data_IF_759539904631
#
_entry.id   IF_759539904631
#
_cell.length_a   1.000
_cell.length_b   1.000
_cell.length_c   1.000
_cell.angle_alpha   90.00
_cell.angle_beta   90.00
_cell.angle_gamma   90.00
#
_symmetry.space_group_name_H-M   'P 1'
#
loop_
_entity.id
_entity.type
_entity.pdbx_description
1 polymer ?
#
# COMPACT_ATOMS: atom_id res chain seq x y z
N UNK A 1 9.05 29.06 -18.54
CA UNK A 1 10.06 28.38 -17.42
C UNK A 1 11.50 28.76 -17.85
N UNK A 2 11.74 29.19 -19.03
CA UNK A 2 13.59 29.39 -19.01
C UNK A 2 13.37 30.99 -18.97
N UNK A 3 12.47 31.97 -19.05
CA UNK A 3 13.08 33.22 -18.42
C UNK A 3 13.05 33.73 -16.84
N UNK A 4 12.52 32.80 -16.00
CA UNK A 4 12.49 33.08 -14.78
C UNK A 4 13.90 32.58 -14.12
N UNK A 5 14.72 31.79 -14.32
CA UNK A 5 15.85 31.75 -13.83
C UNK A 5 16.99 32.10 -14.41
N UNK A 6 16.79 33.42 -15.02
CA UNK A 6 17.93 34.42 -15.34
C UNK A 6 18.20 35.08 -14.01
N UNK A 7 17.18 35.48 -13.04
CA UNK A 7 17.31 36.54 -11.78
C UNK A 7 18.35 36.95 -11.34
N UNK A 8 18.71 35.12 -10.81
CA UNK A 8 20.15 35.08 -9.72
C UNK A 8 21.16 35.23 -10.31
N UNK A 9 21.44 35.24 -11.50
CA UNK A 9 23.12 35.16 -12.31
C UNK A 9 23.61 36.68 -11.32
N UNK A 10 23.00 37.93 -11.56
CA UNK A 10 23.72 38.95 -10.71
C UNK A 10 24.33 38.71 -9.02
N UNK A 11 23.83 37.55 -8.38
CA UNK A 11 24.45 38.00 -7.17
C UNK A 11 25.69 36.04 -7.05
N UNK A 12 26.12 35.99 -7.74
CA UNK A 12 27.11 34.69 -7.58
C UNK A 12 26.78 33.19 -7.17
N UNK A 13 25.60 33.28 -6.80
CA UNK A 13 24.47 32.20 -6.06
C UNK A 13 24.54 30.59 -7.03
N UNK A 14 24.95 29.57 -6.47
CA UNK A 14 24.84 28.14 -7.11
C UNK A 14 23.17 27.62 -7.21
N UNK A 15 23.41 26.91 -7.88
CA UNK A 15 21.64 26.28 -8.83
C UNK A 15 21.26 25.87 -7.71
N UNK A 16 21.58 25.19 -6.60
CA UNK A 16 20.71 24.47 -5.67
C UNK A 16 20.61 25.74 -4.70
N UNK A 17 21.07 27.07 -4.46
CA UNK A 17 21.13 28.34 -3.47
C UNK A 17 19.74 28.90 -4.06
N UNK A 18 19.93 29.12 -5.34
CA UNK A 18 18.51 29.60 -5.92
C UNK A 18 17.73 28.87 -6.05
N UNK A 19 17.60 27.64 -6.04
CA UNK A 19 16.60 26.72 -6.25
C UNK A 19 15.75 27.18 -4.71
N UNK A 20 16.60 26.90 -3.25
CA UNK A 20 16.37 26.53 -2.02
C UNK A 20 15.77 28.15 -1.81
N UNK A 21 16.39 29.26 -2.35
CA UNK A 21 15.43 30.73 -2.22
C UNK A 21 14.17 30.93 -2.73
N UNK A 22 13.98 30.19 -4.47
CA UNK A 22 12.60 30.45 -4.77
C UNK A 22 11.37 29.69 -4.19
N UNK A 23 11.76 28.61 -3.43
CA UNK A 23 11.04 27.74 -2.50
C UNK A 23 10.87 28.35 -1.30
N UNK A 24 11.57 29.33 -0.41
CA UNK A 24 10.99 30.28 0.37
C UNK A 24 10.13 31.42 0.02
N UNK A 25 10.67 32.21 -0.75
CA UNK A 25 9.55 33.01 -1.84
C UNK A 25 8.36 32.95 -2.00
N UNK A 26 7.88 31.17 -2.33
CA UNK A 26 6.97 30.85 -2.49
C UNK A 26 6.21 30.70 -1.03
N UNK A 27 6.60 30.41 -0.44
CA UNK A 27 6.54 29.95 1.41
C UNK A 27 5.61 30.94 1.80
N UNK A 28 6.79 32.09 1.49
CA UNK A 28 6.66 33.65 2.00
C UNK A 28 5.14 33.97 1.22
N UNK A 29 5.32 34.24 -0.18
CA UNK A 29 4.15 34.25 -0.85
C UNK A 29 2.63 33.75 -0.06
N UNK A 30 2.72 32.13 0.06
CA UNK A 30 1.43 32.02 0.55
C UNK A 30 1.15 32.30 1.95
N UNK A 31 2.18 32.24 2.74
CA UNK A 31 1.67 33.00 3.85
C UNK A 31 1.10 34.57 3.70
N UNK A 32 1.73 35.43 2.91
CA UNK A 32 1.18 36.59 2.67
C UNK A 32 -0.17 37.25 1.49
N UNK A 33 -0.57 35.93 1.27
CA UNK A 33 -2.12 35.98 0.66
C UNK A 33 -2.75 36.33 2.16
N UNK A 34 -3.27 37.63 1.83
CA UNK A 34 -5.21 37.67 2.85
C UNK A 34 -5.62 36.57 2.49
N UNK A 35 -6.17 35.70 3.81
CA UNK A 35 -6.81 35.03 3.38
C UNK A 35 -8.70 35.56 3.46
N UNK A 36 -9.32 35.14 2.44
CA UNK A 36 -10.06 35.64 1.52
C UNK A 36 -11.12 34.88 2.19
N UNK A 37 -11.61 35.45 3.84
CA UNK A 37 -12.63 34.66 4.38
C UNK A 37 -13.77 35.42 3.92
N UNK A 38 -14.14 34.22 2.62
CA UNK A 38 -15.50 34.46 1.72
C UNK A 38 -16.55 34.59 3.36
N UNK A 39 -17.23 35.04 3.61
CA UNK A 39 -18.26 34.84 4.63
C UNK A 39 -19.24 34.60 3.67
N UNK A 40 -20.10 33.63 3.15
CA UNK A 40 -21.09 33.47 2.86
C UNK A 40 -22.31 33.35 3.73
N UNK A 41 -23.23 35.04 3.57
CA UNK A 41 -24.11 35.08 4.32
C UNK A 41 -25.11 34.02 3.96
N UNK A 42 -25.67 33.26 5.00
CA UNK A 42 -26.86 32.75 4.62
C UNK A 42 -28.06 34.13 5.27
N UNK A 43 -28.14 34.52 4.07
CA UNK A 43 -29.88 35.60 4.33
C UNK A 43 -31.16 34.99 5.53
N UNK A 44 -30.91 34.73 6.47
CA UNK A 44 -32.19 34.34 7.62
C UNK A 44 -33.29 35.04 6.87
N UNK A 45 -34.10 34.24 6.00
CA UNK A 45 -35.61 34.80 5.36
C UNK A 45 -36.34 33.73 6.08
N UNK A 46 -36.81 33.99 7.56
CA UNK A 46 -38.00 33.64 8.27
C UNK A 46 -39.39 34.18 7.55
N UNK A 47 -39.94 33.06 7.14
CA UNK A 47 -41.23 33.35 6.81
C UNK A 47 -41.84 31.98 6.89
N UNK A 48 -42.39 31.50 8.19
CA UNK A 48 -43.30 30.57 8.42
C UNK A 48 -44.43 30.50 7.98
N UNK A 49 -44.70 29.54 7.24
CA UNK A 49 -46.61 28.99 6.36
C UNK A 49 -46.45 28.15 8.15
N UNK A 50 -47.64 28.49 8.29
CA UNK A 50 -48.54 27.60 9.30
C UNK A 50 -49.07 26.58 8.98
N UNK A 51 -49.08 25.15 9.52
CA UNK A 51 -49.66 24.33 9.01
C UNK A 51 -49.78 23.31 8.25
N UNK A 52 -49.85 21.90 9.19
CA UNK A 52 -50.19 20.11 8.62
C UNK A 52 -49.26 19.63 7.76
N UNK A 53 -48.47 18.71 8.08
CA UNK A 53 -48.92 16.89 8.30
C UNK A 53 -47.70 16.64 8.90
N UNK A 54 -47.15 15.59 10.09
CA UNK A 54 -46.45 15.40 10.02
C UNK A 54 -45.70 13.93 9.37
N UNK A 55 -46.12 13.96 8.03
CA UNK A 55 -46.01 12.96 6.79
C UNK A 55 -44.30 13.50 5.65
N UNK A 56 -44.38 14.17 5.77
CA UNK A 56 -43.20 15.18 5.20
C UNK A 56 -41.68 15.00 5.24
N UNK A 57 -41.53 15.06 6.60
CA UNK A 57 -40.28 14.61 7.12
C UNK A 57 -39.77 13.48 6.86
N UNK A 58 -40.90 12.19 6.69
CA UNK A 58 -40.48 10.93 6.91
C UNK A 58 -40.43 10.36 5.13
N UNK A 59 -40.86 11.28 4.08
CA UNK A 59 -40.41 10.76 2.84
C UNK A 59 -39.30 11.65 2.40
N UNK A 60 -39.11 12.60 2.36
CA UNK A 60 -37.35 13.46 2.35
C UNK A 60 -36.55 12.67 3.04
N UNK A 61 -36.54 12.42 4.22
CA UNK A 61 -35.74 11.94 4.86
C UNK A 61 -35.03 10.35 4.54
N UNK A 62 -36.24 9.51 4.28
CA UNK A 62 -35.96 7.87 3.64
C UNK A 62 -35.60 8.31 2.39
N UNK A 63 -36.03 9.35 1.71
CA UNK A 63 -35.08 9.60 -0.20
C UNK A 63 -34.07 9.66 -0.08
N UNK A 64 -33.31 10.75 0.92
CA UNK A 64 -31.89 11.03 1.03
C UNK A 64 -31.23 9.93 1.71
N UNK A 65 -31.64 9.36 2.29
CA UNK A 65 -30.65 8.42 3.09
C UNK A 65 -31.54 6.88 2.15
N UNK A 66 -31.93 6.82 1.17
CA UNK A 66 -31.49 5.30 0.21
C UNK A 66 -31.00 5.75 -0.94
N UNK A 67 -30.65 7.23 -0.96
CA UNK A 67 -29.35 7.92 -2.35
C UNK A 67 -28.28 7.75 -1.90
N UNK A 68 -28.27 8.02 -0.98
CA UNK A 68 -26.33 7.81 -0.03
C UNK A 68 -26.22 6.13 0.09
N UNK A 69 -27.10 5.39 0.26
CA UNK A 69 -26.69 4.02 0.81
C UNK A 69 -26.63 3.34 -1.18
N UNK A 70 -27.11 3.48 -1.81
CA UNK A 70 -27.33 3.60 -3.24
C UNK A 70 -25.92 4.26 -3.95
N UNK A 71 -25.85 5.30 -3.38
CA UNK A 71 -24.38 6.24 -3.89
C UNK A 71 -23.01 5.41 -3.06
N UNK A 72 -23.20 5.04 -1.88
CA UNK A 72 -22.27 3.92 -1.21
C UNK A 72 -22.00 2.73 -1.89
N UNK A 73 -23.22 1.90 -2.31
CA UNK A 73 -22.98 0.82 -3.02
C UNK A 73 -22.54 0.84 -4.20
N UNK A 74 -22.47 1.71 -5.00
CA UNK A 74 -22.07 2.12 -6.33
C UNK A 74 -20.63 2.10 -6.10
N UNK A 75 -20.61 3.31 -5.51
CA UNK A 75 -18.61 3.21 -5.13
C UNK A 75 -17.93 2.04 -4.67
N UNK A 76 -18.62 1.23 -3.74
CA UNK A 76 -18.28 -0.02 -3.56
C UNK A 76 -17.97 -1.06 -4.52
N UNK A 77 -19.22 -1.33 -5.43
CA UNK A 77 -19.03 -2.12 -6.62
C UNK A 77 -17.93 -1.41 -7.45
N UNK A 78 -17.98 -0.65 -8.31
CA UNK A 78 -16.49 0.52 -9.00
C UNK A 78 -15.27 0.24 -8.61
N UNK A 79 -15.05 0.12 -6.76
CA UNK A 79 -13.41 -0.49 -6.21
C UNK A 79 -13.78 -1.71 -6.27
N UNK A 80 -14.55 -2.56 -6.39
CA UNK A 80 -14.62 -4.23 -6.24
C UNK A 80 -14.04 -4.63 -8.24
N UNK A 81 -14.53 -3.81 -8.74
CA UNK A 81 -14.45 -4.07 -9.95
C UNK A 81 -13.30 -3.49 -10.69
N UNK A 82 -12.37 -2.58 -9.81
CA UNK A 82 -10.94 -1.92 -10.01
C UNK A 82 -10.17 -3.04 -9.48
N UNK A 83 -10.42 -3.54 -8.27
CA UNK A 83 -9.40 -4.98 -7.86
C UNK A 83 -9.15 -5.99 -8.46
N UNK A 84 -10.71 -6.63 -8.72
CA UNK A 84 -10.89 -7.61 -9.63
C UNK A 84 -10.40 -7.57 -10.81
N UNK A 85 -10.46 -6.59 -11.70
CA UNK A 85 -9.41 -6.20 -12.87
C UNK A 85 -8.48 -6.36 -12.74
N UNK A 86 -7.66 -6.00 -12.03
CA UNK A 86 -6.65 -5.44 -11.99
C UNK A 86 -5.40 -6.65 -11.72
N UNK A 87 -6.19 -7.60 -10.29
CA UNK A 87 -5.77 -9.01 -10.20
C UNK A 87 -5.96 -9.28 -11.55
N UNK A 88 -6.88 -10.19 -12.16
CA UNK A 88 -7.14 -10.61 -13.73
C UNK A 88 -6.20 -10.07 -14.59
N UNK A 89 -5.60 -9.00 -14.60
CA UNK A 89 -4.29 -8.72 -15.57
C UNK A 89 -3.08 -9.09 -15.52
N UNK A 90 -2.77 -9.62 -13.79
CA UNK A 90 -1.65 -10.34 -13.38
C UNK A 90 -1.22 -11.33 -13.85
N UNK A 91 -0.72 -11.52 -14.90
CA UNK A 91 -0.09 -12.79 -15.43
C UNK A 91 1.52 -13.13 -14.63
N UNK A 92 1.29 -13.88 -14.44
CA UNK A 92 2.65 -15.02 -13.97
C UNK A 92 3.50 -15.38 -14.78
N UNK A 93 4.89 -14.80 -14.83
CA UNK A 93 6.00 -15.00 -16.24
C UNK A 93 6.00 -16.62 -15.80
N UNK A 94 5.89 -17.35 -17.05
CA UNK A 94 6.43 -18.77 -17.15
C UNK A 94 7.54 -19.13 -16.03
N UNK A 95 7.44 -19.91 -14.90
CA UNK A 95 8.97 -19.81 -14.35
C UNK A 95 8.87 -18.90 -13.23
N UNK A 96 7.88 -17.47 -13.13
CA UNK A 96 7.90 -17.07 -12.44
C UNK A 96 8.89 -15.57 -12.03
N UNK A 97 8.92 -15.18 -11.20
CA UNK A 97 9.47 -14.24 -10.73
C UNK A 97 11.09 -14.85 -10.05
N UNK A 98 12.28 -14.33 -10.59
CA UNK A 98 13.72 -14.75 -9.98
C UNK A 98 14.45 -13.52 -9.25
N UNK A 99 15.38 -13.51 -8.32
CA UNK A 99 16.58 -12.42 -7.83
C UNK A 99 16.74 -11.99 -9.06
N UNK A 100 16.80 -10.09 -8.84
CA UNK A 100 17.33 -9.49 -10.00
C UNK A 100 15.98 -9.07 -11.59
N UNK A 101 15.07 -10.39 -11.47
CA UNK A 101 13.97 -9.90 -12.31
C UNK A 101 13.51 -8.73 -12.20
N UNK A 102 12.78 -7.80 -13.22
CA UNK A 102 11.35 -7.21 -13.67
C UNK A 102 10.74 -7.24 -13.26
N UNK A 103 9.66 -6.71 -12.05
CA UNK A 103 7.96 -6.72 -12.10
C UNK A 103 7.72 -6.67 -13.25
N UNK A 104 6.88 -7.42 -13.52
CA UNK A 104 5.68 -6.92 -14.72
C UNK A 104 4.89 -5.88 -14.80
N UNK A 105 4.76 -5.11 -15.55
CA UNK A 105 4.04 -3.58 -15.76
C UNK A 105 2.51 -4.04 -14.65
N UNK A 106 1.89 -4.88 -15.15
CA UNK A 106 0.81 -5.34 -14.33
C UNK A 106 0.81 -5.79 -12.66
N UNK A 107 2.00 -5.68 -12.42
CA UNK A 107 2.53 -5.88 -10.65
C UNK A 107 2.16 -4.18 -10.19
N UNK A 108 2.87 -3.55 -11.20
CA UNK A 108 2.29 -1.96 -10.76
C UNK A 108 1.11 -1.37 -10.74
N UNK A 109 0.58 -1.91 -11.60
CA UNK A 109 -0.78 -1.84 -11.79
C UNK A 109 -1.96 -2.08 -10.67
N UNK A 110 -1.72 -3.25 -10.10
CA UNK A 110 -2.40 -3.06 -8.58
C UNK A 110 -3.15 -2.60 -7.82
N UNK A 111 -4.14 -2.81 -7.55
CA UNK A 111 -5.27 -2.19 -7.03
C UNK A 111 -5.64 -2.87 -5.69
N UNK A 112 -4.99 -2.76 -4.65
CA UNK A 112 -5.79 -3.61 -3.11
C UNK A 112 -6.77 -2.63 -2.23
N UNK A 113 -7.48 -4.04 -1.53
CA UNK A 113 -8.15 -2.98 -0.59
C UNK A 113 -7.15 -3.44 1.09
N UNK A 114 -6.66 -2.04 1.68
CA UNK A 114 -5.80 -2.44 3.06
C UNK A 114 -7.41 -1.74 3.96
N UNK A 115 -6.39 -3.03 5.17
CA UNK A 115 -7.18 -1.95 6.52
C UNK A 115 -5.77 -0.44 6.69
N UNK A 116 -6.67 0.94 6.68
CA UNK A 116 -5.82 2.24 7.57
C UNK A 116 -5.11 1.74 8.92
N UNK A 117 -4.75 2.62 9.11
CA UNK A 117 -4.65 3.00 10.96
C UNK A 117 -5.61 2.75 11.82
N UNK A 118 -6.67 3.70 11.06
CA UNK A 118 -8.23 3.62 11.86
C UNK A 118 -8.81 2.61 11.09
N UNK A 119 -8.73 0.92 10.54
CA UNK A 119 -9.49 0.34 10.13
C UNK A 119 -10.34 0.71 9.48
N UNK A 120 -9.86 1.81 8.49
CA UNK A 120 -11.47 1.68 7.45
C UNK A 120 -10.62 1.32 6.31
N UNK A 121 -11.69 0.43 5.71
CA UNK A 121 -11.12 -0.08 4.42
C UNK A 121 -10.69 1.27 3.18
N UNK A 122 -9.39 1.14 2.37
CA UNK A 122 -8.85 2.19 1.50
C UNK A 122 -8.36 1.35 0.31
N UNK A 123 -8.13 1.49 -0.69
CA UNK A 123 -7.39 1.14 -1.74
C UNK A 123 -6.46 1.82 -1.71
N UNK A 124 -4.83 0.92 -1.95
CA UNK A 124 -3.83 1.71 -1.90
C UNK A 124 -3.22 0.73 -3.73
N UNK A 125 -2.85 1.50 -4.13
CA UNK A 125 -1.66 1.27 -5.40
C UNK A 125 -0.35 0.71 -5.48
N UNK A 126 -0.32 0.11 -5.82
CA UNK A 126 1.11 -0.80 -5.69
C UNK A 126 2.18 0.52 -6.52
N UNK A 127 1.91 0.62 -7.95
CA UNK A 127 2.48 1.91 -8.63
C UNK A 127 2.53 3.15 -6.94
N UNK A 128 2.07 3.14 -6.41
CA UNK A 128 2.48 4.72 -5.57
C UNK A 128 3.96 3.94 -4.26
N UNK A 129 4.64 2.69 -4.51
CA UNK A 129 5.72 1.99 -3.83
C UNK A 129 6.73 1.95 -5.01
N UNK A 130 6.78 2.48 -6.22
CA UNK A 130 7.75 1.83 -7.14
C UNK A 130 8.92 2.48 -6.84
N UNK A 131 9.28 3.96 -6.41
CA UNK A 131 10.69 4.37 -6.12
C UNK A 131 10.96 4.37 -4.22
N UNK A 132 10.14 3.32 -3.44
CA UNK A 132 10.24 2.60 -2.37
C UNK A 132 11.38 1.43 -2.53
N UNK A 133 12.10 1.33 -1.35
CA UNK A 133 11.99 -0.14 -0.86
C UNK A 133 11.07 -0.86 -0.35
N UNK A 134 10.46 -1.71 -1.57
CA UNK A 134 9.02 -2.11 -1.27
C UNK A 134 9.09 -3.42 -0.18
N UNK A 135 8.64 -3.87 0.74
CA UNK A 135 8.37 -4.73 1.81
C UNK A 135 7.00 -5.44 1.58
N UNK A 136 7.19 -6.44 0.95
CA UNK A 136 5.71 -7.31 1.19
C UNK A 136 6.08 -8.38 2.00
N UNK A 137 4.78 -8.28 3.31
CA UNK A 137 5.04 -9.57 4.15
C UNK A 137 4.06 -10.79 4.53
N UNK A 138 4.04 -11.69 3.52
CA UNK A 138 3.27 -12.92 3.59
C UNK A 138 3.10 -13.71 4.92
N UNK A 139 1.73 -13.22 5.23
CA UNK A 139 1.39 -14.06 6.85
C UNK A 139 0.38 -14.49 7.32
N UNK A 140 0.20 -15.03 8.14
CA UNK A 140 -1.15 -15.85 8.43
C UNK A 140 -1.12 -16.16 10.15
N UNK A 141 -2.32 -16.01 10.61
CA UNK A 141 -2.44 -16.16 12.07
C UNK A 141 -1.98 -17.16 12.78
N UNK A 142 -1.93 -18.34 11.98
CA UNK A 142 -0.82 -19.69 12.26
C UNK A 142 0.40 -19.96 12.50
N UNK A 143 1.06 -18.39 11.87
CA UNK A 143 2.14 -18.43 12.10
C UNK A 143 2.83 -17.34 13.04
N UNK A 144 3.24 -17.88 14.10
CA UNK A 144 3.66 -17.32 15.05
C UNK A 144 4.95 -16.36 14.72
N UNK A 145 6.33 -16.29 14.25
CA UNK A 145 7.31 -16.09 13.85
C UNK A 145 6.84 -14.67 12.40
N UNK A 146 6.11 -14.96 11.75
CA UNK A 146 5.01 -13.84 11.13
C UNK A 146 4.45 -12.65 11.53
N UNK A 147 3.75 -13.28 12.75
CA UNK A 147 3.08 -12.16 13.21
C UNK A 147 4.42 -11.29 13.79
N UNK A 148 5.32 -11.46 14.69
CA UNK A 148 6.39 -10.64 15.49
C UNK A 148 7.25 -10.10 13.85
N UNK A 149 7.24 -11.04 12.51
CA UNK A 149 7.81 -10.05 11.36
C UNK A 149 6.90 -8.89 11.10
N UNK A 150 6.09 -8.39 11.29
CA UNK A 150 4.90 -8.00 10.91
C UNK A 150 4.91 -6.81 12.09
N UNK A 151 5.23 -7.45 13.42
CA UNK A 151 5.48 -6.08 14.38
C UNK A 151 6.70 -4.91 14.21
N UNK A 152 7.67 -5.86 13.50
CA UNK A 152 8.79 -5.22 13.31
C UNK A 152 8.61 -4.27 12.22
N UNK A 153 8.27 -5.04 11.02
CA UNK A 153 7.67 -4.08 9.84
C UNK A 153 6.76 -2.93 9.85
N UNK A 154 6.09 -3.19 11.01
CA UNK A 154 4.96 -1.69 11.33
C UNK A 154 6.17 -0.47 11.89
N UNK A 155 7.15 -0.82 12.61
CA UNK A 155 7.97 -0.16 13.52
C UNK A 155 8.56 0.32 12.39
N UNK A 156 9.35 -0.36 11.18
CA UNK A 156 10.00 0.46 10.51
C UNK A 156 9.72 1.04 9.13
N UNK A 157 7.91 0.54 8.82
CA UNK A 157 6.76 1.85 8.03
C UNK A 157 6.72 3.18 8.53
N UNK A 158 6.66 3.33 10.18
CA UNK A 158 6.72 4.49 11.23
C UNK A 158 7.86 5.09 10.79
N UNK A 159 9.12 4.48 11.06
CA UNK A 159 10.30 5.29 10.87
C UNK A 159 10.99 5.71 9.76
N UNK A 160 10.80 5.14 8.87
CA UNK A 160 11.24 5.75 7.33
C UNK A 160 10.51 5.91 6.27
N UNK A 161 8.93 6.00 6.43
CA UNK A 161 8.10 6.80 6.21
C UNK A 161 7.82 6.07 4.25
N UNK A 162 8.24 7.13 3.55
CA UNK A 162 8.21 6.71 1.83
C UNK A 162 9.17 6.30 1.62
N UNK A 163 10.90 6.42 2.61
CA UNK A 163 11.47 5.53 1.68
C UNK A 163 11.17 3.92 2.00
N UNK A 164 10.62 3.23 2.86
CA UNK A 164 10.20 1.98 2.86
C UNK A 164 9.11 1.76 2.37
N UNK A 165 8.40 1.26 1.76
CA UNK A 165 6.76 0.78 1.75
C UNK A 165 7.01 -0.78 1.99
N UNK A 166 6.03 -0.76 3.39
CA UNK A 166 5.89 -1.43 3.68
C UNK A 166 4.21 -2.18 3.74
N UNK A 167 3.72 -3.15 3.23
CA UNK A 167 2.46 -4.02 2.95
C UNK A 167 2.37 -5.36 4.16
N UNK A 168 2.10 -5.46 4.59
CA UNK A 168 1.13 -6.82 5.73
C UNK A 168 0.29 -7.24 4.54
N UNK A 169 0.37 -8.73 4.57
CA UNK A 169 -0.69 -9.11 3.26
C UNK A 169 -0.93 -10.62 4.21
N UNK A 170 -2.45 -10.64 4.51
CA UNK A 170 -2.38 -11.94 5.26
C UNK A 170 -2.87 -12.80 4.24
N UNK A 171 -2.62 -14.01 4.78
CA UNK A 171 -3.00 -15.17 3.29
C UNK A 171 -3.42 -16.61 4.22
N UNK A 172 -4.00 -17.18 4.05
CA UNK A 172 -4.75 -18.84 4.36
C UNK A 172 -5.53 -18.28 5.40
N UNK A 173 -6.43 -17.60 5.88
CA UNK A 173 -6.85 -17.30 7.25
C UNK A 173 -8.60 -16.98 6.84
N UNK A 174 -9.53 -17.42 8.05
CA UNK A 174 -10.52 -17.30 7.98
C UNK A 174 -11.19 -15.67 7.87
N UNK A 175 -12.19 -15.24 7.41
CA UNK A 175 -12.08 -14.01 7.44
C UNK A 175 -12.34 -13.51 9.18
N UNK A 176 -12.02 -12.23 9.15
CA UNK A 176 -11.78 -11.36 10.81
C UNK A 176 -10.97 -11.72 11.62
N UNK A 177 -9.94 -12.76 11.52
CA UNK A 177 -8.59 -13.20 12.55
C UNK A 177 -7.52 -12.51 11.70
N UNK A 178 -7.48 -12.01 10.52
CA UNK A 178 -6.12 -10.70 10.12
C UNK A 178 -6.66 -9.43 11.19
N UNK A 179 -7.80 -9.00 11.04
CA UNK A 179 -8.61 -7.53 11.27
C UNK A 179 -8.37 -7.80 12.98
N UNK A 180 -8.82 -8.99 13.66
CA UNK A 180 -8.02 -9.14 15.38
C UNK A 180 -6.91 -9.04 15.57
N UNK A 181 -6.24 -9.70 15.16
CA UNK A 181 -4.85 -9.44 15.34
C UNK A 181 -4.10 -8.27 15.13
N UNK A 182 -4.63 -7.42 13.74
CA UNK A 182 -3.98 -6.09 13.34
C UNK A 182 -4.51 -5.27 14.77
N UNK A 183 -5.55 -4.94 15.09
CA UNK A 183 -5.95 -4.53 16.47
C UNK A 183 -5.86 -4.99 17.73
N UNK A 184 -5.44 -5.77 18.04
CA UNK A 184 -4.52 -6.39 19.12
C UNK A 184 -3.13 -5.81 19.39
N UNK A 185 -2.68 -6.02 18.32
CA UNK A 185 -0.95 -5.78 18.36
C UNK A 185 -0.73 -3.96 17.95
N UNK A 186 -2.08 -3.62 17.32
CA UNK A 186 -2.01 -1.75 16.77
C UNK A 186 -1.09 -1.73 15.76
N UNK A 187 -1.38 -2.43 14.90
CA UNK A 187 -0.64 -2.04 13.27
C UNK A 187 -0.84 -1.55 12.95
N UNK A 188 -0.13 -0.26 12.70
CA UNK A 188 -0.57 0.93 11.47
C UNK A 188 -0.18 0.92 10.24
N UNK A 189 0.57 0.28 10.11
CA UNK A 189 1.11 -0.08 8.53
C UNK A 189 -0.53 -0.92 7.01
N UNK A 190 -0.19 -0.62 5.96
CA UNK A 190 -1.65 -0.76 5.08
C UNK A 190 -1.54 -2.73 5.19
N UNK A 191 -2.46 -3.20 5.74
CA UNK A 191 -2.79 -4.64 5.62
C UNK A 191 -3.88 -4.84 5.13
N UNK A 192 -3.81 -5.72 3.70
CA UNK A 192 -4.09 -6.98 2.95
C UNK A 192 -4.92 -7.95 3.46
N UNK A 193 -6.11 -7.47 3.34
CA UNK A 193 -7.50 -8.23 3.77
C UNK A 193 -8.19 -9.50 2.75
N UNK A 194 -8.34 -10.57 2.17
CA UNK A 194 -9.56 -11.14 1.68
C UNK A 194 -8.71 -12.69 0.89
N UNK A 195 -9.48 -12.89 0.07
CA UNK A 195 -9.36 -14.21 -0.68
C UNK A 195 -8.81 -13.67 -2.09
N UNK A 196 -8.47 -12.96 -2.36
CA UNK A 196 -7.64 -12.26 -3.30
C UNK A 196 -5.80 -12.41 -3.78
N UNK A 197 -5.41 -12.65 -2.59
CA UNK A 197 -4.13 -12.31 -2.73
C UNK A 197 -2.70 -13.48 -3.15
N UNK A 198 -3.90 -14.49 -3.28
CA UNK A 198 -3.16 -16.28 -3.87
C UNK A 198 -2.37 -15.82 -5.32
N UNK A 199 -2.58 -14.99 -6.19
CA UNK A 199 -1.91 -14.23 -7.36
C UNK A 199 -0.98 -14.19 -6.97
N UNK A 200 -0.89 -12.99 -6.59
CA UNK A 200 0.55 -12.40 -5.59
C UNK A 200 1.59 -12.58 -4.83
N UNK A 201 1.19 -14.21 -4.07
CA UNK A 201 1.98 -14.69 -3.57
C UNK A 201 2.67 -15.51 -4.51
N UNK A 202 1.68 -16.13 -5.51
CA UNK A 202 2.19 -16.96 -6.37
C UNK A 202 3.42 -16.26 -7.52
N UNK A 203 3.35 -14.94 -7.52
CA UNK A 203 4.50 -14.00 -8.46
C UNK A 203 5.49 -14.65 -8.00
N UNK A 204 5.63 -14.63 -7.07
CA UNK A 204 7.23 -15.11 -6.10
C UNK A 204 7.22 -16.79 -5.51
N UNK A 205 6.42 -17.10 -5.19
CA UNK A 205 6.47 -18.74 -5.01
C UNK A 205 5.53 -19.61 -5.92
N UNK A 206 6.82 -20.76 -5.94
CA UNK A 206 5.91 -21.97 -6.55
C UNK A 206 4.69 -22.77 -6.15
N UNK A 207 5.16 -22.11 -4.28
CA UNK A 207 3.67 -22.49 -3.82
C UNK A 207 3.50 -21.96 -2.93
N UNK A 208 2.06 -21.82 -2.00
CA UNK A 208 1.68 -21.42 -0.79
C UNK A 208 2.34 -21.01 0.18
N UNK A 209 3.17 -20.11 0.45
CA UNK A 209 3.75 -19.98 1.31
C UNK A 209 3.84 -18.32 2.22
N UNK A 210 4.06 -18.57 3.39
CA UNK A 210 4.66 -17.23 4.07
C UNK A 210 6.30 -16.94 4.07
N UNK A 211 6.16 -15.50 4.10
CA UNK A 211 7.70 -14.80 4.98
C UNK A 211 7.58 -12.99 3.60
N UNK A 212 8.91 -12.64 3.44
CA UNK A 212 9.15 -11.28 2.89
C UNK A 212 9.87 -11.18 1.77
N UNK A 213 9.42 -10.76 1.05
CA UNK A 213 9.28 -10.33 -0.71
C UNK A 213 9.66 -9.00 -0.70
N UNK A 214 11.33 -8.98 -0.60
CA UNK A 214 11.82 -7.15 -0.83
C UNK A 214 11.80 -6.73 -2.39
N UNK A 215 11.57 -5.57 -2.85
CA UNK A 215 11.44 -5.40 -3.78
C UNK A 215 11.91 -4.03 -3.96
N UNK A 216 12.96 -3.30 -5.17
CA UNK A 216 13.70 -2.40 -4.94
C UNK A 216 14.60 -2.06 -6.77
N UNK A 217 14.00 -0.53 -7.29
CA UNK A 217 14.14 0.06 -8.27
C UNK A 217 13.36 -1.17 -9.16
N UNK A 218 11.49 -1.34 -8.86
CA UNK A 218 11.11 -2.28 -9.69
C UNK A 218 11.58 -3.73 -10.28
N UNK A 219 12.66 -3.90 -9.22
CA UNK A 219 13.16 -5.59 -9.34
C UNK A 219 12.88 -6.38 -8.18
N UNK A 220 12.82 -7.72 -8.00
CA UNK A 220 12.99 -8.95 -6.98
C UNK A 220 14.38 -8.38 -6.62
N UNK A 221 14.85 -7.99 -5.17
CA UNK A 221 15.80 -7.95 -4.70
C UNK A 221 16.21 -8.95 -3.86
N UNK A 222 15.07 -9.61 -3.14
CA UNK A 222 15.41 -10.57 -2.08
C UNK A 222 13.82 -11.42 -1.66
N UNK A 223 13.98 -12.40 -1.18
CA UNK A 223 13.10 -13.60 -0.64
C UNK A 223 13.91 -13.89 0.66
N UNK A 224 14.15 -13.17 1.93
CA UNK A 224 15.19 -13.59 3.01
C UNK A 224 14.72 -14.77 3.85
N UNK A 225 15.47 -15.68 4.32
CA UNK A 225 15.03 -16.52 5.21
C UNK A 225 14.64 -15.97 6.75
N UNK A 226 13.47 -15.99 6.89
CA UNK A 226 13.23 -15.83 8.83
C UNK A 226 13.55 -14.17 9.15
N UNK A 227 13.98 -13.38 8.18
CA UNK A 227 15.17 -12.19 8.49
C UNK A 227 14.62 -11.77 9.24
N UNK A 228 14.47 -11.41 10.40
CA UNK A 228 14.81 -10.34 11.23
C UNK A 228 15.26 -9.23 10.61
N UNK A 229 13.45 -8.23 10.12
CA UNK A 229 14.29 -7.20 9.74
C UNK A 229 15.00 -5.96 10.29
N UNK A 230 16.47 -5.75 9.77
CA UNK A 230 17.74 -5.18 10.81
C UNK A 230 17.63 -3.45 10.02
N UNK A 231 17.53 -2.55 10.96
CA UNK A 231 17.47 -1.16 10.23
C UNK A 231 18.88 -1.01 9.50
N UNK A 232 19.90 -1.75 10.07
CA UNK A 232 21.63 -1.32 9.35
C UNK A 232 21.82 -2.17 8.15
N UNK A 233 20.92 -3.27 7.79
CA UNK A 233 20.85 -3.66 6.58
C UNK A 233 19.49 -2.80 5.55
N UNK A 234 18.44 -2.58 5.86
CA UNK A 234 18.03 -1.53 5.18
C UNK A 234 18.35 -0.58 5.07
N UNK A 235 19.34 0.14 5.85
CA UNK A 235 20.15 1.43 5.89
C UNK A 235 21.50 1.20 4.27
N UNK A 236 21.77 0.18 4.67
CA UNK A 236 22.66 -0.15 3.52
C UNK A 236 22.01 -0.41 2.09
N UNK A 237 20.78 -1.19 2.15
CA UNK A 237 20.40 -1.23 0.98
C UNK A 237 19.75 -0.08 0.21
N UNK A 238 19.12 1.19 1.05
CA UNK A 238 18.60 2.36 0.50
C UNK A 238 19.73 3.13 0.31
N UNK A 239 20.86 2.95 0.48
CA UNK A 239 22.04 3.66 0.31
C UNK A 239 23.27 3.00 -0.90
N UNK A 240 22.24 1.88 -1.41
CA UNK A 240 23.26 0.84 -2.56
C UNK A 240 24.81 0.17 -2.19
N UNK A 241 24.58 -0.02 -0.77
CA UNK A 241 25.94 -0.98 -0.26
C UNK A 241 25.49 -2.19 -0.17
N UNK A 242 26.49 -2.92 -0.68
CA UNK A 242 26.49 -4.66 -0.83
C UNK A 242 26.02 -5.05 0.80
N UNK A 243 24.90 -6.11 0.76
CA UNK A 243 24.60 -6.76 1.73
C UNK A 243 24.17 -7.99 1.68
N UNK A 244 24.79 -8.84 2.28
CA UNK A 244 24.69 -10.46 2.37
C UNK A 244 23.14 -10.72 3.15
N UNK A 245 22.37 -11.02 2.11
CA UNK A 245 21.36 -11.56 2.77
C UNK A 245 20.83 -13.30 2.35
N UNK A 246 20.61 -13.54 2.99
CA UNK A 246 20.14 -15.17 3.23
C UNK A 246 19.22 -15.30 2.43
N UNK A 247 18.75 -16.11 1.57
CA UNK A 247 17.70 -16.23 0.55
C UNK A 247 17.08 -17.50 1.14
N UNK A 248 15.62 -17.22 1.46
CA UNK A 248 14.98 -18.75 1.04
C UNK A 248 14.25 -19.17 -0.59
N UNK A 249 15.26 -20.07 -0.46
CA UNK A 249 15.18 -20.55 -1.45
C UNK A 249 13.94 -21.72 -1.65
N UNK A 250 13.22 -22.17 -0.63
CA UNK A 250 12.72 -22.90 -0.64
C UNK A 250 11.37 -22.54 -0.90
N UNK A 251 10.47 -23.18 -1.97
CA UNK A 251 8.97 -22.99 -2.64
C UNK A 251 9.10 -21.75 -3.06
N UNK A 252 10.21 -21.19 -3.83
CA UNK A 252 10.18 -20.24 -4.78
C UNK A 252 10.68 -20.48 -6.36
N UNK A 253 10.43 -19.61 -7.29
CA UNK A 253 11.22 -20.09 -8.31
C UNK A 253 12.37 -20.13 -8.86
N UNK A 254 13.02 -19.85 -7.92
CA UNK A 254 14.38 -20.55 -7.64
C UNK A 254 15.26 -21.47 -6.91
N UNK A 255 13.97 -22.29 -6.67
CA UNK A 255 14.61 -23.81 -5.74
C UNK A 255 15.33 -24.20 -6.98
N UNK A 256 16.45 -25.01 -6.81
CA UNK A 256 17.05 -25.73 -7.55
C UNK A 256 15.73 -27.41 -7.89
N UNK A 257 15.08 -27.38 -6.95
CA UNK A 257 13.94 -28.52 -7.22
C UNK A 257 13.09 -28.36 -7.73
N UNK A 258 12.63 -26.82 -8.22
CA UNK A 258 11.51 -26.72 -9.14
C UNK A 258 11.85 -27.06 -10.30
N UNK A 259 11.06 -27.85 -11.42
CA UNK A 259 11.19 -28.63 -12.75
C UNK A 259 10.02 -27.16 -13.72
N UNK A 260 9.64 -26.68 -13.28
CA UNK A 260 8.51 -25.95 -14.20
C UNK A 260 6.92 -26.56 -14.17
N UNK A 261 6.76 -27.96 -13.64
CA UNK A 261 5.81 -28.67 -14.14
C UNK A 261 5.04 -28.70 -12.62
N UNK A 262 5.71 -28.66 -11.41
CA UNK A 262 4.86 -29.22 -10.04
C UNK A 262 3.93 -28.29 -10.22
N UNK A 263 2.46 -28.22 -10.26
CA UNK A 263 0.95 -27.59 -10.38
C UNK A 263 0.36 -27.84 -8.70
N UNK A 264 0.78 -28.89 -7.78
CA UNK A 264 0.44 -28.83 -6.28
C UNK A 264 1.11 -28.83 -5.80
N UNK A 265 0.66 -28.64 -4.44
CA UNK A 265 1.37 -28.32 -3.54
C UNK A 265 1.69 -29.76 -2.44
N UNK A 266 2.88 -30.19 -2.47
CA UNK A 266 3.68 -31.14 -1.73
C UNK A 266 3.09 -30.82 -0.17
N UNK A 267 2.64 -31.77 0.42
CA UNK A 267 2.12 -32.21 1.77
C UNK A 267 3.24 -31.39 2.47
N UNK A 268 3.59 -30.25 3.23
CA UNK A 268 4.69 -30.82 4.27
C UNK A 268 4.76 -31.74 5.06
N UNK A 269 5.68 -32.53 4.69
CA UNK A 269 6.08 -33.76 5.44
C UNK A 269 6.02 -33.23 7.30
N UNK A 270 5.13 -33.68 7.94
CA UNK A 270 4.69 -33.90 9.31
C UNK A 270 6.05 -34.51 10.21
N UNK A 271 7.46 -33.27 10.48
CA UNK A 271 7.97 -33.81 11.42
C UNK A 271 7.62 -34.56 12.51
N UNK A 272 7.91 -35.93 12.85
CA UNK A 272 7.53 -36.42 14.03
C UNK A 272 8.31 -35.78 15.31
#
# INVERSE_FOLDING_TARGET
MKQILRIGEGYGLSPVKRYVLFILLIHLYIILLPGNSAQAQVENKSSVPKSTSGSEWLTNGSSRYYQDSLLKRRKQEVRDRAVIHSVKKLEIPEGGIVIADTLPAAFWDLCLYTLDTGGSKRLIFMGDYKRSLLILDFWGSGCKPCIESVDVLDSIQQKFGRIIGAIAINVFDAPGRAEKIREERGWKLPLVIGKGDTLLNKLFYTYANWGQVWIKDGKLLAIPTNAMLREDVLAKIITNRPVDIEMNDQLTYFDKRYNGKDTEPKPKNQTK
#
